data_IF_780228821722
#
_entry.id   IF_780228821722
#
_cell.length_a   1.000
_cell.length_b   1.000
_cell.length_c   1.000
_cell.angle_alpha   90.00
_cell.angle_beta   90.00
_cell.angle_gamma   90.00
#
_symmetry.space_group_name_H-M   'P 1'
#
loop_
_entity.id
_entity.type
_entity.pdbx_description
1 polymer ?
#
# COMPACT_ATOMS: atom_id res chain seq x y z
N UNK A 1 24.43 -6.93 -10.55
CA UNK A 1 23.65 -7.83 -11.41
C UNK A 1 21.89 -7.69 -10.69
N UNK A 2 22.14 -8.31 -9.50
CA UNK A 2 21.34 -8.44 -7.97
C UNK A 2 20.24 -6.69 -8.27
N UNK A 3 21.04 -5.66 -8.11
CA UNK A 3 20.17 -4.74 -8.47
C UNK A 3 19.44 -4.89 -9.60
N UNK A 4 19.55 -5.01 -11.10
CA UNK A 4 18.48 -5.10 -12.25
C UNK A 4 17.42 -5.77 -11.75
N UNK A 5 17.59 -7.16 -11.07
CA UNK A 5 16.56 -8.32 -10.77
C UNK A 5 15.45 -7.45 -10.01
N UNK A 6 16.07 -7.01 -8.92
CA UNK A 6 15.01 -6.01 -8.22
C UNK A 6 14.35 -5.03 -9.05
N UNK A 7 14.78 -3.88 -9.56
CA UNK A 7 13.90 -3.32 -10.53
C UNK A 7 12.80 -4.32 -11.02
N UNK A 8 13.64 -5.27 -11.99
CA UNK A 8 12.43 -5.83 -13.07
C UNK A 8 11.58 -6.63 -12.47
N UNK A 9 11.62 -7.40 -10.72
CA UNK A 9 10.58 -7.58 -10.39
C UNK A 9 9.69 -6.95 -10.03
N UNK A 10 10.02 -5.74 -9.32
CA UNK A 10 8.87 -4.23 -9.33
C UNK A 10 8.15 -3.79 -10.37
N UNK A 11 9.16 -3.49 -11.44
CA UNK A 11 8.44 -3.25 -12.67
C UNK A 11 6.93 -4.26 -12.75
N UNK A 12 7.55 -5.69 -12.86
CA UNK A 12 6.55 -6.80 -13.19
C UNK A 12 5.59 -6.82 -11.83
N UNK A 13 5.34 -6.60 -11.12
CA UNK A 13 4.69 -6.50 -9.90
C UNK A 13 3.47 -5.28 -9.94
N UNK A 14 4.23 -4.05 -10.49
CA UNK A 14 3.59 -2.99 -10.83
C UNK A 14 2.86 -3.22 -11.94
N UNK A 15 2.78 -3.79 -12.57
CA UNK A 15 2.34 -4.04 -14.20
C UNK A 15 1.25 -4.97 -13.92
N UNK A 16 1.23 -6.33 -13.33
CA UNK A 16 0.50 -6.89 -12.53
C UNK A 16 -0.98 -6.01 -12.05
N UNK A 17 -0.64 -5.52 -11.04
CA UNK A 17 -1.39 -4.62 -10.65
C UNK A 17 -2.40 -3.58 -11.50
N UNK A 18 -1.25 -3.37 -12.20
CA UNK A 18 -2.50 -2.34 -12.89
C UNK A 18 -3.38 -3.42 -14.05
N UNK A 19 -3.06 -4.53 -14.36
CA UNK A 19 -3.70 -5.84 -15.07
C UNK A 19 -4.95 -6.32 -13.89
N UNK A 20 -4.74 -6.82 -13.04
CA UNK A 20 -5.52 -7.01 -12.12
C UNK A 20 -6.99 -6.19 -12.00
N UNK A 21 -6.36 -4.58 -12.40
CA UNK A 21 -7.60 -3.73 -11.87
C UNK A 21 -8.54 -3.81 -12.77
N UNK A 22 -8.03 -4.50 -13.94
CA UNK A 22 -9.34 -4.59 -15.19
C UNK A 22 -10.48 -5.30 -15.18
N UNK A 23 -10.48 -6.04 -14.07
CA UNK A 23 -11.10 -6.92 -13.13
C UNK A 23 -11.73 -7.29 -11.65
N UNK A 24 -12.27 -6.78 -11.18
CA UNK A 24 -13.16 -6.60 -9.62
C UNK A 24 -12.87 -7.88 -9.40
N UNK A 25 -13.36 -8.94 -9.59
CA UNK A 25 -12.83 -10.34 -8.99
C UNK A 25 -11.75 -10.77 -9.28
N UNK A 26 -10.86 -10.39 -9.78
CA UNK A 26 -9.42 -11.18 -9.74
C UNK A 26 -8.84 -10.09 -8.71
N UNK A 27 -8.68 -8.98 -8.78
CA UNK A 27 -8.13 -7.72 -8.33
C UNK A 27 -8.60 -8.30 -6.23
N UNK A 28 -9.86 -8.25 -6.34
CA UNK A 28 -10.42 -8.92 -5.18
C UNK A 28 -9.85 -9.95 -4.66
N UNK A 29 -9.68 -11.55 -5.08
CA UNK A 29 -8.97 -12.60 -4.79
C UNK A 29 -7.72 -12.45 -4.76
N UNK A 30 -6.73 -11.87 -5.84
CA UNK A 30 -5.56 -11.31 -5.74
C UNK A 30 -5.21 -10.61 -4.64
N UNK A 31 -5.95 -9.23 -3.55
CA UNK A 31 -5.53 -8.80 -2.74
C UNK A 31 -6.13 -9.61 -1.14
N UNK A 32 -7.23 -10.49 -1.16
CA UNK A 32 -7.44 -11.66 -0.29
C UNK A 32 -6.47 -12.72 0.10
N UNK A 33 -5.89 -12.71 -1.08
CA UNK A 33 -4.70 -14.52 -0.78
C UNK A 33 -3.40 -13.54 -0.78
N UNK A 34 -3.04 -12.47 -1.60
CA UNK A 34 -1.45 -12.24 -1.84
C UNK A 34 -1.23 -11.21 -1.12
N UNK A 35 -2.15 -10.04 -0.17
CA UNK A 35 -1.76 -8.93 0.04
C UNK A 35 -0.55 -8.28 1.44
N UNK A 36 -0.74 -9.86 2.16
CA UNK A 36 0.04 -9.68 3.36
C UNK A 36 1.34 -9.93 3.03
N UNK A 37 1.70 -10.67 1.82
CA UNK A 37 2.88 -11.06 1.79
C UNK A 37 3.66 -9.98 0.73
N UNK A 38 2.61 -9.59 -0.44
CA UNK A 38 3.12 -8.33 -0.83
C UNK A 38 3.09 -7.20 -0.07
N UNK A 39 2.44 -6.85 0.93
CA UNK A 39 2.89 -5.97 1.97
C UNK A 39 4.32 -6.19 2.49
N UNK A 40 4.36 -7.29 3.18
CA UNK A 40 5.58 -7.59 4.04
C UNK A 40 6.73 -7.42 3.57
N UNK A 41 6.77 -7.96 1.82
CA UNK A 41 8.22 -7.92 1.48
C UNK A 41 8.05 -6.81 0.73
N UNK A 42 7.10 -5.70 0.22
CA UNK A 42 7.42 -4.49 0.44
C UNK A 42 8.01 -3.64 1.35
N UNK A 43 7.62 -3.91 2.65
CA UNK A 43 7.78 -3.25 3.84
C UNK A 43 9.36 -3.52 3.82
N UNK A 44 9.46 -5.04 3.75
CA UNK A 44 11.21 -5.37 3.77
C UNK A 44 11.88 -4.54 2.92
N UNK A 45 11.88 -4.67 1.83
CA UNK A 45 12.42 -3.84 0.64
C UNK A 45 12.75 -2.56 0.82
N UNK A 46 11.84 -1.64 1.08
CA UNK A 46 11.34 -0.27 1.46
C UNK A 46 12.44 0.17 2.95
N UNK A 47 12.81 -0.57 3.69
CA UNK A 47 13.22 -0.25 5.09
C UNK A 47 14.63 -0.99 4.79
N UNK A 48 15.24 -1.84 3.90
CA UNK A 48 16.62 -2.01 3.68
C UNK A 48 17.30 -0.85 2.84
N UNK A 49 18.74 -1.07 3.33
CA UNK A 49 19.77 0.10 2.95
C UNK A 49 20.49 -0.28 1.79
N UNK A 50 19.88 -1.33 0.75
CA UNK A 50 20.49 -2.07 0.05
C UNK A 50 19.98 -1.57 -1.53
N UNK A 51 18.50 -1.34 -0.63
CA UNK A 51 17.45 -1.44 -1.99
C UNK A 51 16.62 0.39 -2.61
N UNK A 52 17.77 1.39 -1.82
CA UNK A 52 17.55 2.54 -2.07
C UNK A 52 17.17 2.90 -3.57
N UNK A 53 17.54 2.48 -4.66
CA UNK A 53 17.35 2.64 -6.23
C UNK A 53 16.38 2.70 -6.71
N UNK A 54 15.73 1.43 -5.87
CA UNK A 54 13.91 0.98 -5.97
C UNK A 54 13.02 1.78 -5.43
N UNK A 55 13.44 2.66 -4.40
CA UNK A 55 12.62 3.03 -3.71
C UNK A 55 11.27 4.03 -3.48
N UNK A 56 11.45 4.82 -4.85
CA UNK A 56 10.37 5.24 -5.44
C UNK A 56 9.54 4.43 -6.06
N UNK A 57 9.76 3.44 -6.92
CA UNK A 57 8.70 2.24 -7.40
C UNK A 57 8.42 1.63 -6.60
N UNK A 58 8.79 1.24 -5.10
CA UNK A 58 8.00 0.69 -4.12
C UNK A 58 7.40 1.81 -3.38
N UNK A 59 7.06 2.65 -3.44
CA UNK A 59 6.09 4.15 -2.74
C UNK A 59 5.02 4.17 -4.12
N UNK A 60 5.81 4.22 -5.55
CA UNK A 60 4.34 4.06 -6.41
C UNK A 60 3.49 2.69 -6.15
N UNK A 61 4.21 1.19 -6.06
CA UNK A 61 3.35 -0.09 -5.95
C UNK A 61 2.60 0.23 -4.43
N UNK A 62 3.07 0.86 -3.50
CA UNK A 62 2.31 0.70 -2.02
C UNK A 62 1.33 2.31 -2.69
N UNK A 63 1.61 3.29 -3.07
CA UNK A 63 0.37 4.20 -3.51
C UNK A 63 -0.43 3.18 -4.16
N UNK A 64 -0.50 2.62 -5.12
CA UNK A 64 -1.63 1.99 -5.90
C UNK A 64 -2.47 1.09 -4.97
N UNK A 65 -1.40 -0.05 -4.39
CA UNK A 65 -2.35 -0.74 -3.77
C UNK A 65 -3.49 0.33 -2.78
N UNK A 66 -2.59 1.13 -2.42
CA UNK A 66 -3.68 2.26 -1.21
C UNK A 66 -4.51 2.63 -1.76
N UNK A 67 -4.74 3.21 -3.22
CA UNK A 67 -5.34 3.59 -4.38
C UNK A 67 -6.91 2.27 -4.00
N UNK A 68 -6.25 1.48 -4.66
CA UNK A 68 -7.20 0.20 -5.00
C UNK A 68 -8.09 -0.18 -3.95
N UNK A 69 -7.51 -0.51 -2.51
CA UNK A 69 -8.14 -0.58 -1.45
C UNK A 69 -9.41 0.83 -1.33
N UNK A 70 -9.18 1.62 -1.46
CA UNK A 70 -9.72 2.58 -1.34
C UNK A 70 -10.98 2.65 -2.66
N UNK A 71 -11.24 2.28 -3.49
CA UNK A 71 -11.78 2.49 -4.82
C UNK A 71 -12.86 0.77 -4.68
N UNK A 72 -14.19 1.40 -4.20
CA UNK A 72 -15.07 -0.27 -4.41
C UNK A 72 -15.39 -0.42 -5.49
N UNK A 73 -15.03 -0.12 -6.80
CA UNK A 73 -14.93 -0.14 -8.56
C UNK A 73 -13.87 -1.20 -8.70
N UNK A 74 -12.79 -1.18 -7.50
CA UNK A 74 -11.56 -2.29 -8.11
C UNK A 74 -11.34 -3.70 -7.27
N UNK A 75 -11.75 -3.32 -5.52
CA UNK A 75 -11.69 -4.31 -4.47
C UNK A 75 -13.39 -4.48 -4.02
N UNK A 76 -13.83 -5.41 -4.06
CA UNK A 76 -15.14 -5.94 -3.58
C UNK A 76 -14.74 -5.54 -1.67
N UNK A 77 -15.36 -6.75 -0.90
CA UNK A 77 -15.16 -7.10 0.51
C UNK A 77 -13.72 -7.83 0.39
N UNK A 78 -13.24 -6.91 1.36
CA UNK A 78 -11.37 -7.84 1.86
C UNK A 78 -11.23 -8.26 3.07
N UNK A 79 -12.36 -7.67 3.55
CA UNK A 79 -12.69 -8.16 5.20
C UNK A 79 -12.74 -9.79 5.11
N UNK A 80 -13.68 -10.40 4.20
CA UNK A 80 -14.29 -11.91 3.87
C UNK A 80 -15.55 -11.70 5.07
N UNK A 81 -16.54 -11.29 4.49
CA UNK A 81 -17.84 -11.36 4.79
C UNK A 81 -18.23 -12.94 4.30
N UNK A 82 -18.44 -13.99 5.33
CA UNK A 82 -18.47 -15.73 5.10
C UNK A 82 -20.30 -15.21 5.02
N UNK A 83 -20.71 -14.00 5.07
CA UNK A 83 -22.51 -14.19 5.05
C UNK A 83 -22.07 -14.26 2.79
N UNK A 84 -22.68 -15.22 2.70
CA UNK A 84 -24.07 -15.48 1.10
C UNK A 84 -25.19 -15.28 1.76
N UNK A 85 -25.13 -14.05 0.58
CA UNK A 85 -26.83 -13.60 0.48
C UNK A 85 -27.09 -12.26 0.74
N UNK A 86 -27.68 -11.57 -0.61
CA UNK A 86 -28.90 -10.83 -0.75
C UNK A 86 -28.30 -9.29 -0.73
N UNK A 87 -27.75 -8.43 -1.62
CA UNK A 87 -28.65 -7.15 -1.90
C UNK A 87 -27.66 -6.00 -0.74
N UNK A 88 -27.04 -5.81 -1.00
CA UNK A 88 -26.13 -4.29 -0.67
C UNK A 88 -26.08 -3.71 -1.62
N UNK A 89 -27.00 -3.19 -2.20
CA UNK A 89 -26.40 -1.87 -3.13
C UNK A 89 -26.55 -0.42 -2.11
N UNK A 90 -24.91 -0.58 -1.85
CA UNK A 90 -24.54 0.83 -1.39
C UNK A 90 -23.86 1.43 -2.33
N UNK A 91 -24.80 2.69 -2.57
CA UNK A 91 -24.78 4.01 -2.99
C UNK A 91 -23.26 4.72 -2.92
N UNK A 92 -22.65 4.84 -3.12
CA UNK A 92 -21.85 6.14 -3.26
C UNK A 92 -20.72 6.11 -1.74
N UNK A 93 -19.73 5.83 -2.30
CA UNK A 93 -18.59 6.63 -1.43
C UNK A 93 -18.60 7.13 -0.20
N UNK A 94 -18.46 5.97 0.57
CA UNK A 94 -18.11 6.37 1.60
C UNK A 94 -16.54 6.93 1.66
N UNK A 95 -17.02 8.37 2.62
CA UNK A 95 -15.59 8.89 3.26
C UNK A 95 -14.31 7.94 3.51
N UNK A 96 -13.51 7.88 3.32
CA UNK A 96 -12.00 7.11 3.17
C UNK A 96 -11.63 6.80 4.55
N UNK A 97 -12.19 7.25 5.85
CA UNK A 97 -12.37 6.90 7.04
C UNK A 97 -13.32 5.61 7.38
N UNK A 98 -14.51 5.82 7.02
CA UNK A 98 -15.15 4.29 6.93
C UNK A 98 -15.28 3.36 6.52
N UNK A 99 -14.09 3.20 5.37
CA UNK A 99 -14.48 2.06 4.12
C UNK A 99 -13.71 0.61 5.16
N UNK A 100 -14.46 -0.12 4.83
CA UNK A 100 -13.90 -1.28 6.27
C UNK A 100 -13.13 -2.28 4.91
N UNK A 101 -12.48 -1.96 4.37
CA UNK A 101 -11.42 -2.68 3.53
C UNK A 101 -9.97 -1.99 3.81
N UNK A 102 -10.50 -0.14 4.44
CA UNK A 102 -9.42 0.45 4.81
C UNK A 102 -8.62 0.32 6.20
N UNK A 103 -10.47 -0.06 6.93
CA UNK A 103 -10.01 -0.20 8.56
C UNK A 103 -8.92 -2.09 8.23
N UNK A 104 -9.85 -2.93 7.62
CA UNK A 104 -9.08 -4.42 7.15
C UNK A 104 -7.59 -4.48 7.43
N UNK A 105 -7.64 -3.78 6.30
CA UNK A 105 -5.97 -3.17 5.40
C UNK A 105 -5.21 -2.83 6.55
N UNK A 106 -5.71 -1.32 7.01
CA UNK A 106 -4.92 -0.73 7.87
C UNK A 106 -4.32 -1.44 9.09
N UNK A 107 -5.33 -2.51 9.44
CA UNK A 107 -4.91 -3.09 11.07
C UNK A 107 -4.04 -4.34 10.66
N UNK A 108 -4.11 -4.55 9.24
CA UNK A 108 -3.06 -5.79 8.65
C UNK A 108 -1.55 -4.71 8.77
N UNK A 109 -1.34 -3.76 8.08
CA UNK A 109 -0.47 -3.17 8.12
C UNK A 109 0.05 -2.65 9.13
N UNK A 110 -0.56 -1.86 10.17
CA UNK A 110 -0.13 -1.94 11.37
C UNK A 110 0.29 -2.96 12.12
N UNK A 111 -0.32 -4.20 12.50
CA UNK A 111 0.51 -5.19 12.91
C UNK A 111 1.72 -5.66 12.06
N UNK A 112 1.92 -6.11 10.92
CA UNK A 112 2.95 -5.99 10.01
C UNK A 112 4.59 -4.92 10.24
N UNK A 113 4.34 -3.28 10.63
CA UNK A 113 4.44 -3.01 10.64
C UNK A 113 5.34 -2.92 12.95
N UNK A 114 4.34 -2.98 13.71
CA UNK A 114 4.50 -3.41 14.61
C UNK A 114 5.92 -4.48 15.04
N UNK A 115 5.60 -5.63 14.34
CA UNK A 115 5.72 -7.14 14.44
C UNK A 115 7.26 -6.89 13.82
N UNK A 116 7.74 -5.69 13.02
CA UNK A 116 8.67 -5.66 12.43
C UNK A 116 9.84 -4.93 12.94
N UNK A 117 9.32 -3.62 13.53
CA UNK A 117 9.54 -2.43 14.26
C UNK A 117 9.40 -2.31 15.60
N UNK A 118 9.56 -2.99 16.48
CA UNK A 118 9.33 -3.36 18.05
C UNK A 118 9.39 -1.62 18.42
N UNK A 119 10.63 -1.33 18.50
CA UNK A 119 11.06 0.52 18.57
C UNK A 119 10.18 1.44 17.99
N UNK A 120 8.93 1.14 16.99
CA UNK A 120 7.83 2.01 16.99
C UNK A 120 6.59 1.86 17.84
N UNK A 121 5.96 3.17 18.37
CA UNK A 121 5.32 3.32 19.08
C UNK A 121 3.64 2.71 18.19
N UNK A 122 2.63 2.62 18.84
CA UNK A 122 1.17 2.67 17.93
C UNK A 122 0.24 3.44 17.31
N UNK A 123 1.11 4.44 18.06
CA UNK A 123 0.67 6.09 17.38
C UNK A 123 1.41 6.31 15.88
N UNK A 124 3.13 5.81 15.90
CA UNK A 124 3.45 6.30 14.89
C UNK A 124 2.78 5.10 13.87
N UNK A 125 2.86 4.12 14.12
CA UNK A 125 2.74 3.04 13.24
C UNK A 125 1.25 3.35 12.62
N UNK A 126 0.19 3.55 13.35
CA UNK A 126 -1.18 3.89 12.78
C UNK A 126 -1.18 5.45 12.13
N UNK A 127 -0.65 6.42 12.47
CA UNK A 127 -0.47 7.72 11.97
C UNK A 127 0.14 7.38 10.74
N UNK A 128 0.95 6.63 10.28
CA UNK A 128 1.76 6.28 8.81
C UNK A 128 0.78 5.67 8.31
N UNK A 129 -0.08 4.59 9.27
CA UNK A 129 -0.28 3.73 7.77
C UNK A 129 -1.90 4.62 7.04
N UNK A 130 -2.73 5.57 8.39
CA UNK A 130 -3.89 6.04 7.61
C UNK A 130 -3.76 7.02 6.70
N UNK A 131 -2.01 7.86 7.41
CA UNK A 131 -1.86 9.20 6.31
C UNK A 131 -1.77 8.45 5.10
N UNK A 132 -0.66 7.34 4.86
CA UNK A 132 -0.66 6.40 3.45
C UNK A 132 -2.01 6.56 2.77
N UNK A 133 -3.13 5.98 3.53
CA UNK A 133 -4.19 5.58 2.40
C UNK A 133 -4.94 7.46 2.04
N UNK A 134 -4.43 8.42 3.14
CA UNK A 134 -5.06 9.37 2.30
C UNK A 134 -4.37 10.34 1.87
N UNK A 135 -3.04 10.26 1.77
CA UNK A 135 -1.86 10.64 0.35
C UNK A 135 -2.35 10.34 -0.96
N UNK A 136 -2.32 8.90 -0.88
CA UNK A 136 -2.79 7.71 -1.86
C UNK A 136 -4.36 8.45 -2.48
N UNK A 137 -4.94 8.93 -2.15
CA UNK A 137 -6.07 9.53 -2.69
C UNK A 137 -6.11 10.83 -2.89
N UNK A 138 -5.07 11.79 -2.93
CA UNK A 138 -4.95 13.05 -2.77
C UNK A 138 -4.14 13.26 -3.89
N UNK A 139 -3.01 12.45 -4.10
CA UNK A 139 -2.39 12.29 -5.57
C UNK A 139 -2.78 11.32 -6.11
N UNK A 140 -4.04 11.19 -6.64
CA UNK A 140 -4.86 9.83 -8.06
C UNK A 140 -4.26 10.27 -9.39
N UNK A 141 -4.48 11.47 -9.01
CA UNK A 141 -3.88 12.35 -10.57
C UNK A 141 -2.11 12.49 -11.32
N UNK A 142 -1.76 12.90 -9.42
CA UNK A 142 -0.30 12.92 -9.35
C UNK A 142 0.26 11.61 -8.71
N UNK A 143 0.79 11.07 -9.79
CA UNK A 143 1.63 9.06 -9.79
C UNK A 143 2.74 9.99 -9.86
N UNK A 144 3.62 9.53 -8.66
CA UNK A 144 5.09 8.95 -8.59
C UNK A 144 5.78 8.73 -10.14
N UNK A 145 6.08 10.04 -10.72
CA UNK A 145 6.94 9.42 -11.85
C UNK A 145 8.56 9.44 -12.06
N UNK A 146 8.86 8.15 -11.81
CA UNK A 146 9.76 7.69 -11.99
C UNK A 146 10.93 8.19 -12.90
N UNK A 147 10.98 8.80 -13.67
CA UNK A 147 11.91 9.66 -13.90
C UNK A 147 12.08 11.06 -14.02
N UNK A 148 11.27 12.01 -12.86
CA UNK A 148 11.42 13.15 -12.37
C UNK A 148 11.65 12.60 -10.90
N UNK A 149 12.49 14.34 -10.72
CA UNK A 149 12.72 14.51 -9.12
C UNK A 149 11.46 14.41 -8.14
N UNK A 150 10.95 13.18 -7.63
CA UNK A 150 10.02 13.50 -6.97
C UNK A 150 9.97 13.26 -5.12
N UNK A 151 11.57 13.82 -4.98
CA UNK A 151 12.17 14.26 -3.63
C UNK A 151 10.81 15.06 -3.13
N UNK A 152 9.82 16.25 -3.51
CA UNK A 152 8.36 16.63 -3.38
C UNK A 152 7.37 16.29 -2.95
N UNK A 153 7.53 14.70 -3.27
CA UNK A 153 6.16 14.23 -3.27
C UNK A 153 5.72 13.93 -2.34
N UNK A 154 4.23 14.14 -1.78
CA UNK A 154 3.51 14.23 -0.38
C UNK A 154 3.96 12.58 0.19
N UNK A 155 3.45 11.70 -0.96
CA UNK A 155 3.52 10.34 -0.75
C UNK A 155 4.94 9.60 -0.27
N UNK A 156 6.21 10.17 -0.95
CA UNK A 156 7.09 9.77 -1.51
C UNK A 156 8.23 10.14 0.44
N UNK A 157 8.28 11.64 0.61
CA UNK A 157 8.45 12.24 1.72
C UNK A 157 7.53 11.00 3.10
N UNK A 158 6.28 10.90 3.11
CA UNK A 158 5.86 10.40 3.96
C UNK A 158 6.31 9.05 4.59
N UNK A 159 6.40 8.29 3.28
CA UNK A 159 7.91 6.86 3.51
C UNK A 159 9.03 7.25 3.57
N UNK A 160 9.52 8.11 3.56
CA UNK A 160 10.81 8.70 4.64
C UNK A 160 11.00 8.83 5.60
N UNK A 161 10.41 9.63 5.66
CA UNK A 161 9.77 10.01 7.65
C UNK A 161 9.92 8.81 8.08
N UNK A 162 8.98 7.69 7.45
CA UNK A 162 9.15 6.15 8.23
C UNK A 162 10.32 5.61 8.11
N UNK A 163 11.36 5.53 7.36
CA UNK A 163 12.56 5.57 6.92
C UNK A 163 13.45 5.92 8.64
N UNK A 164 13.78 7.29 8.35
CA UNK A 164 14.17 8.10 9.56
C UNK A 164 13.53 7.74 10.94
N UNK A 165 12.58 7.13 11.09
CA UNK A 165 11.80 6.82 12.64
C UNK A 165 12.37 5.50 12.99
N UNK A 166 12.57 4.64 11.87
CA UNK A 166 12.94 3.71 12.05
C UNK A 166 14.32 3.17 12.31
N UNK A 167 15.24 4.40 11.32
CA UNK A 167 16.80 4.64 11.84
C UNK A 167 17.16 5.32 12.64
N UNK A 168 16.04 6.46 13.55
CA UNK A 168 16.95 7.04 14.67
C UNK A 168 17.13 6.50 15.80
N UNK A 169 16.77 4.95 16.07
CA UNK A 169 16.98 3.54 16.96
C UNK A 169 17.71 2.80 16.34
N UNK A 170 18.93 2.40 15.80
CA UNK A 170 19.73 2.09 15.26
C UNK A 170 21.10 2.50 15.29
#
# INVERSE_FOLDING_TARGET
>A
MYMYMFVHLYKQLHSLLGNIRQDRQVATRFYQGFLKGVLQKLLQTMTDDLHKSVFLLLCEILREICVDIQMPNVCDDLAGSGTSGENSSSNGATNGANNPNIRHVGQLFSRLLSEKFSNLTSQVVNNFVMKCFQLARQTKDNKIVLSQDNSSHPFVLHCQDLLVQIKVFF
#
